data_IF_533572422340
#
_entry.id   IF_533572422340
#
_cell.length_a   1.000
_cell.length_b   1.000
_cell.length_c   1.000
_cell.angle_alpha   90.00
_cell.angle_beta   90.00
_cell.angle_gamma   90.00
#
_symmetry.space_group_name_H-M   'P 1'
#
loop_
_entity.id
_entity.type
_entity.pdbx_description
1 polymer ?
#
# COMPACT_ATOMS: atom_id res chain seq x y z
N UNK A 1 -4.71 31.37 8.97
CA UNK A 1 -5.68 30.05 9.29
C UNK A 1 -5.40 28.76 8.27
N UNK A 2 -4.78 29.46 7.01
CA UNK A 2 -4.78 28.00 6.45
C UNK A 2 -3.21 27.29 6.56
N UNK A 3 -1.85 27.84 7.42
CA UNK A 3 -0.97 27.46 7.71
C UNK A 3 -0.78 26.17 8.73
N UNK A 4 -1.96 26.16 9.47
CA UNK A 4 -2.54 25.45 11.19
C UNK A 4 -3.29 24.06 9.86
N UNK A 5 -3.94 24.72 9.14
CA UNK A 5 -3.99 23.23 8.25
C UNK A 5 -3.43 22.18 7.50
N UNK A 6 -2.33 23.07 6.96
CA UNK A 6 -1.48 22.14 6.19
C UNK A 6 -0.24 22.04 7.25
N UNK A 7 -0.10 22.06 8.24
CA UNK A 7 0.81 21.47 9.01
C UNK A 7 -0.01 20.44 9.69
N UNK A 8 -1.42 20.65 10.17
CA UNK A 8 -1.43 19.44 11.02
C UNK A 8 -2.09 17.87 9.95
N UNK A 9 -1.85 18.40 8.52
CA UNK A 9 -2.07 17.50 7.69
C UNK A 9 -1.01 16.88 7.34
N UNK A 10 0.15 17.38 7.01
CA UNK A 10 1.90 16.81 6.92
C UNK A 10 2.03 15.94 8.09
N UNK A 11 1.54 16.49 9.84
CA UNK A 11 1.27 15.37 10.88
C UNK A 11 0.77 14.49 10.66
N UNK A 12 -0.21 14.39 10.29
CA UNK A 12 -0.94 13.21 10.42
C UNK A 12 -0.46 12.28 9.22
N UNK A 13 -0.41 12.68 8.47
CA UNK A 13 0.59 12.14 7.00
C UNK A 13 2.11 11.32 7.53
N UNK A 14 2.54 12.35 8.94
CA UNK A 14 4.18 11.62 9.69
C UNK A 14 3.48 10.44 10.32
N UNK A 15 2.30 10.65 10.61
CA UNK A 15 1.87 9.51 12.00
C UNK A 15 1.63 8.38 11.61
N UNK A 16 0.68 8.48 9.70
CA UNK A 16 0.17 7.68 9.44
C UNK A 16 1.35 7.02 8.55
N UNK A 17 2.05 7.18 7.83
CA UNK A 17 3.39 6.64 7.73
C UNK A 17 4.44 5.84 8.43
N UNK A 18 4.67 6.58 9.97
CA UNK A 18 5.20 6.00 10.90
C UNK A 18 4.38 4.66 11.45
N UNK A 19 3.59 4.85 11.29
CA UNK A 19 2.66 3.78 12.06
C UNK A 19 2.94 2.64 11.17
N UNK A 20 2.21 2.93 9.91
CA UNK A 20 2.63 2.03 8.71
C UNK A 20 3.85 0.88 8.87
N UNK A 21 5.00 2.31 8.89
CA UNK A 21 6.20 1.58 8.92
C UNK A 21 6.53 1.02 10.10
N UNK A 22 6.09 0.86 11.32
CA UNK A 22 6.28 0.24 12.61
C UNK A 22 6.00 -1.08 12.77
N UNK A 23 4.35 -1.06 11.97
CA UNK A 23 3.40 -1.97 11.75
C UNK A 23 4.28 -3.01 10.99
N UNK A 24 4.74 -2.96 10.02
CA UNK A 24 5.85 -3.59 8.74
C UNK A 24 7.08 -4.11 9.63
N UNK A 25 7.75 -3.04 9.69
CA UNK A 25 8.93 -4.08 10.77
C UNK A 25 8.80 -4.84 11.91
N UNK A 26 7.71 -4.77 12.42
CA UNK A 26 7.14 -5.57 13.35
C UNK A 26 6.88 -7.08 12.74
N UNK A 27 6.51 -6.98 11.52
CA UNK A 27 5.88 -8.18 10.75
C UNK A 27 7.30 -8.77 10.00
N UNK A 28 8.13 -8.00 9.37
CA UNK A 28 9.07 -8.47 8.95
C UNK A 28 10.04 -9.07 9.75
N UNK A 29 10.19 -8.89 10.81
CA UNK A 29 11.42 -9.23 11.72
C UNK A 29 11.17 -11.08 11.84
N UNK A 30 9.67 -11.57 12.05
CA UNK A 30 9.30 -12.37 12.35
C UNK A 30 9.51 -13.95 11.40
N UNK A 31 9.58 -13.39 9.87
CA UNK A 31 9.66 -14.33 8.64
C UNK A 31 10.83 -14.45 7.61
N UNK A 32 11.43 -13.75 7.82
CA UNK A 32 11.77 -13.48 6.44
C UNK A 32 13.56 -14.83 6.04
N UNK A 33 13.77 -15.38 5.31
CA UNK A 33 14.77 -16.19 4.97
C UNK A 33 15.84 -15.21 4.60
N UNK A 34 17.04 -15.41 5.25
CA UNK A 34 18.13 -14.64 5.49
C UNK A 34 19.26 -14.77 3.81
N UNK A 35 19.05 -15.87 2.94
CA UNK A 35 19.76 -16.11 1.65
C UNK A 35 19.54 -15.49 0.54
N UNK A 36 18.40 -14.27 0.36
CA UNK A 36 18.03 -14.15 -0.77
C UNK A 36 18.33 -12.66 -1.12
N UNK A 37 18.54 -11.93 -0.14
CA UNK A 37 18.90 -10.47 0.27
C UNK A 37 19.16 -9.62 -0.98
N UNK A 38 19.94 -10.04 -2.30
CA UNK A 38 20.52 -8.94 -3.24
C UNK A 38 19.29 -9.20 -4.51
N UNK A 39 18.12 -10.09 -4.54
CA UNK A 39 17.64 -9.89 -5.29
C UNK A 39 16.23 -8.92 -4.90
N UNK A 40 15.78 -8.90 -3.66
CA UNK A 40 14.45 -8.30 -2.83
C UNK A 40 14.99 -7.05 -2.31
N UNK A 41 16.37 -6.33 -2.73
CA UNK A 41 16.92 -4.95 -2.31
C UNK A 41 16.58 -3.80 -3.72
N UNK A 42 15.92 -4.64 -4.22
CA UNK A 42 14.99 -3.00 -5.52
C UNK A 42 13.88 -3.02 -4.83
N UNK A 43 13.08 -3.85 -4.37
CA UNK A 43 11.97 -3.82 -3.43
C UNK A 43 12.04 -3.90 -1.99
N UNK A 44 12.26 -2.43 -1.53
CA UNK A 44 13.33 -1.50 -0.34
C UNK A 44 11.81 -1.92 0.66
N UNK A 45 11.17 -2.40 1.98
CA UNK A 45 10.49 -2.39 2.48
C UNK A 45 9.95 -1.08 2.90
N UNK A 46 8.86 -0.60 2.14
CA UNK A 46 8.78 1.04 2.21
C UNK A 46 8.30 1.55 1.33
N UNK A 47 8.55 0.49 -0.29
CA UNK A 47 7.92 1.37 -2.10
C UNK A 47 6.96 1.63 -1.77
N UNK A 48 6.55 3.34 -1.79
CA UNK A 48 5.30 4.41 -1.88
C UNK A 48 4.43 4.09 -3.34
N UNK A 49 3.57 3.89 -3.13
CA UNK A 49 2.81 4.15 -4.47
C UNK A 49 1.38 4.61 -4.24
N UNK A 50 0.73 5.54 -5.37
CA UNK A 50 -0.71 5.71 -5.19
C UNK A 50 -1.37 5.26 -6.00
N UNK A 51 -2.64 5.57 -5.54
CA UNK A 51 -3.68 4.73 -6.51
C UNK A 51 -4.99 5.44 -5.79
N UNK A 52 -6.24 4.90 -6.78
CA UNK A 52 -7.51 4.94 -6.78
C UNK A 52 -8.03 4.40 -6.91
N UNK A 53 -9.28 3.62 -6.20
CA UNK A 53 -10.14 3.23 -6.13
C UNK A 53 -11.90 3.13 -6.34
N UNK A 54 -12.23 2.98 -7.08
CA UNK A 54 -14.20 3.55 -7.42
C UNK A 54 -14.83 2.76 -6.39
N UNK A 55 -15.49 3.95 -5.46
CA UNK A 55 -16.43 3.59 -4.69
C UNK A 55 -18.28 3.69 -5.16
N UNK A 56 -18.83 2.49 -4.72
CA UNK A 56 -20.02 2.95 -4.79
C UNK A 56 -20.96 4.02 -4.05
N UNK A 57 -22.01 4.55 -4.39
CA UNK A 57 -22.49 5.36 -3.73
C UNK A 57 -22.54 5.41 -1.78
N UNK A 58 -22.19 3.90 -1.80
CA UNK A 58 -22.36 3.87 -0.47
C UNK A 58 -21.02 3.95 0.43
N UNK A 59 -19.77 4.49 -0.51
CA UNK A 59 -18.52 4.30 0.56
C UNK A 59 -17.80 2.76 -0.06
N UNK A 60 -18.30 1.66 -0.43
CA UNK A 60 -17.73 0.55 -0.51
C UNK A 60 -17.30 0.26 -2.10
N UNK A 61 -15.49 -0.40 -1.71
CA UNK A 61 -15.62 -0.73 -3.18
C UNK A 61 -15.30 -2.57 -2.75
N UNK A 62 -15.76 -3.20 -4.13
CA UNK A 62 -15.54 -4.35 -4.18
C UNK A 62 -13.98 -5.08 -4.39
N UNK A 63 -13.92 -6.45 -3.68
CA UNK A 63 -12.30 -6.50 -3.83
C UNK A 63 -11.59 -6.92 -5.17
N UNK A 64 -12.30 -7.18 -6.09
CA UNK A 64 -11.53 -7.40 -7.44
C UNK A 64 -11.46 -5.59 -7.71
N UNK A 65 -12.13 -4.59 -7.67
CA UNK A 65 -11.80 -3.56 -7.98
C UNK A 65 -10.50 -3.03 -7.07
N UNK A 66 -10.50 -2.99 -5.85
CA UNK A 66 -9.48 -2.94 -4.59
C UNK A 66 -8.38 -3.29 -5.65
N UNK A 67 -8.45 -5.04 -5.59
CA UNK A 67 -7.02 -5.69 -6.50
C UNK A 67 -6.36 -5.12 -7.45
N UNK A 68 -7.23 -5.03 -8.38
CA UNK A 68 -6.96 -4.33 -9.94
C UNK A 68 -6.22 -2.88 -9.58
N UNK A 69 -6.91 -1.98 -8.55
CA UNK A 69 -6.43 -1.04 -8.20
C UNK A 69 -4.74 -0.91 -7.70
N UNK A 70 -4.92 -1.97 -6.90
CA UNK A 70 -3.42 -1.78 -6.02
C UNK A 70 -2.51 -2.32 -7.06
N UNK A 71 -2.62 -3.37 -7.93
CA UNK A 71 -2.14 -4.32 -8.67
C UNK A 71 -1.46 -3.38 -9.49
N UNK A 72 -1.73 -2.51 -10.46
CA UNK A 72 -1.71 -1.31 -10.91
C UNK A 72 -0.83 -0.30 -10.93
N UNK A 73 -0.88 0.44 -9.45
CA UNK A 73 -0.46 0.82 -8.31
C UNK A 73 1.26 0.43 -8.12
N UNK A 74 0.82 -0.61 -7.31
CA UNK A 74 2.34 -1.14 -7.27
C UNK A 74 3.18 -1.11 -8.38
N UNK A 75 2.75 -1.80 -9.60
CA UNK A 75 3.92 -1.99 -10.79
C UNK A 75 3.91 -0.79 -11.62
N UNK A 76 3.31 0.12 -11.45
CA UNK A 76 3.94 1.46 -11.56
C UNK A 76 4.93 1.86 -10.82
N UNK A 77 4.61 1.96 -9.65
CA UNK A 77 6.11 2.36 -8.70
C UNK A 77 6.98 1.23 -9.05
N UNK A 78 7.16 0.05 -9.08
CA UNK A 78 7.90 -0.98 -9.53
C UNK A 78 8.55 -0.77 -10.93
N UNK A 79 8.15 -0.33 -11.76
CA UNK A 79 8.64 -0.02 -12.90
C UNK A 79 9.54 1.88 -13.13
N UNK A 80 9.20 2.29 -12.22
CA UNK A 80 9.75 3.36 -11.90
C UNK A 80 11.49 3.86 -11.16
N UNK A 81 10.95 2.40 -10.20
CA UNK A 81 12.17 2.11 -9.51
C UNK A 81 13.34 0.98 -10.46
N UNK A 82 13.09 0.85 -11.97
CA UNK A 82 13.65 -0.03 -12.69
C UNK A 82 13.57 -1.69 -12.25
N UNK A 83 12.71 -2.02 -11.24
CA UNK A 83 11.66 -3.43 -11.47
C UNK A 83 10.81 -3.45 -12.80
N UNK A 84 10.66 -4.86 -12.52
CA UNK A 84 9.52 -5.16 -13.61
C UNK A 84 7.99 -5.53 -13.54
N UNK A 85 6.86 -4.85 -13.89
CA UNK A 85 5.78 -5.26 -13.81
C UNK A 85 5.39 -6.40 -13.56
N UNK A 86 5.62 -7.75 -14.11
CA UNK A 86 5.90 -8.47 -14.02
C UNK A 86 5.71 -9.30 -13.15
N UNK A 87 6.60 -8.76 -12.20
CA UNK A 87 6.90 -9.15 -10.51
C UNK A 87 5.74 -9.05 -9.48
N UNK A 88 5.19 -8.41 -10.04
CA UNK A 88 3.89 -7.79 -8.72
C UNK A 88 2.51 -8.68 -9.86
N UNK A 89 2.88 -9.97 -8.80
CA UNK A 89 1.14 -10.79 -8.87
C UNK A 89 0.58 -11.17 -8.08
N UNK A 90 -0.41 -11.91 -8.07
CA UNK A 90 -1.51 -12.75 -6.54
C UNK A 90 -2.00 -11.52 -6.13
N UNK A 91 -2.07 -10.47 -6.06
CA UNK A 91 -3.04 -9.42 -5.13
C UNK A 91 -4.28 -10.04 -5.07
N UNK A 92 -4.07 -10.31 -3.44
CA UNK A 92 -5.66 -10.48 -2.91
C UNK A 92 -5.83 -9.43 -1.38
N UNK A 93 -6.73 -8.54 -1.84
CA UNK A 93 -7.39 -8.16 -0.77
C UNK A 93 -8.93 -8.37 -0.07
N UNK A 94 -8.87 -7.96 1.18
CA UNK A 94 -10.28 -7.98 1.40
C UNK A 94 -11.44 -7.03 0.79
N UNK A 95 -12.99 -7.38 0.74
CA UNK A 95 -13.43 -6.39 0.96
C UNK A 95 -13.58 -4.86 2.11
N UNK A 96 -14.01 -3.84 0.73
CA UNK A 96 -13.79 -2.24 2.13
C UNK A 96 -15.20 -2.01 2.18
N UNK A 97 -16.03 -2.31 3.01
CA UNK A 97 -17.06 -1.85 3.43
C UNK A 97 -16.38 -0.56 4.15
N UNK A 98 -17.09 1.03 4.11
CA UNK A 98 -17.28 2.15 4.37
C UNK A 98 -15.42 2.90 4.34
N UNK A 99 -14.70 3.02 3.08
CA UNK A 99 -13.80 3.49 2.85
C UNK A 99 -14.03 4.74 3.32
N UNK A 100 -13.12 5.45 3.89
CA UNK A 100 -12.84 6.83 4.62
C UNK A 100 -11.62 7.06 4.64
N UNK A 101 -11.45 8.16 5.29
CA UNK A 101 -10.22 9.57 5.25
C UNK A 101 -9.42 8.60 6.41
N UNK A 102 -8.41 8.22 6.34
CA UNK A 102 -7.54 7.67 7.50
C UNK A 102 -7.47 6.09 7.67
N UNK A 103 -8.76 5.80 7.28
CA UNK A 103 -8.37 4.19 7.44
C UNK A 103 -7.83 3.64 6.16
N UNK A 104 -7.29 2.52 6.99
CA UNK A 104 -6.22 1.40 6.53
C UNK A 104 -6.78 0.01 6.44
N UNK A 105 -6.31 -0.48 5.32
CA UNK A 105 -6.55 -1.77 4.64
C UNK A 105 -5.22 -2.71 4.33
N UNK A 106 -5.28 -3.61 4.60
CA UNK A 106 -4.52 -4.52 3.47
C UNK A 106 -4.51 -5.70 2.78
N UNK A 107 -3.35 -5.76 1.63
CA UNK A 107 -3.41 -7.13 0.88
C UNK A 107 -2.44 -7.49 0.57
N UNK A 108 -2.48 -8.82 0.55
CA UNK A 108 -1.71 -9.90 0.46
C UNK A 108 -0.86 -9.68 -1.11
N UNK A 109 0.01 -10.27 -1.44
CA UNK A 109 0.95 -10.25 -2.94
C UNK A 109 1.88 -11.55 -3.14
N UNK A 110 2.40 -11.11 -4.53
CA UNK A 110 3.33 -12.29 -4.50
C UNK A 110 4.51 -11.18 -5.25
N UNK A 111 5.56 -11.11 -5.12
CA UNK A 111 6.82 -10.68 -5.63
C UNK A 111 7.92 -11.62 -5.88
N UNK A 112 7.76 -11.46 -7.47
CA UNK A 112 8.97 -12.59 -7.61
C UNK A 112 9.21 -14.05 -7.06
N UNK A 113 7.75 -14.30 -6.72
CA UNK A 113 7.32 -15.75 -5.86
C UNK A 113 7.48 -15.86 -4.86
N UNK A 114 8.17 -14.63 -4.16
CA UNK A 114 7.74 -14.84 -2.73
C UNK A 114 6.80 -13.80 -1.96
N UNK A 115 6.25 -13.80 -0.92
CA UNK A 115 4.67 -13.50 -0.07
C UNK A 115 4.98 -12.25 -0.13
N UNK A 116 4.55 -11.01 -0.48
CA UNK A 116 4.59 -9.55 0.05
C UNK A 116 3.14 -9.56 0.59
N UNK A 117 3.12 -7.90 1.55
CA UNK A 117 2.16 -7.30 2.18
C UNK A 117 2.08 -6.01 1.85
N UNK A 118 0.71 -5.62 1.38
CA UNK A 118 0.53 -3.91 0.42
C UNK A 118 0.01 -3.80 1.57
N UNK A 119 0.24 -2.54 2.23
CA UNK A 119 -0.81 -1.65 3.26
C UNK A 119 -1.37 -0.10 2.66
N UNK A 120 -2.70 -0.30 2.61
CA UNK A 120 -3.49 0.86 2.21
C UNK A 120 -3.55 1.74 3.21
N UNK A 121 -3.59 3.03 3.13
CA UNK A 121 -4.18 4.20 3.75
C UNK A 121 -4.53 5.21 2.92
N UNK A 122 -6.61 5.09 2.75
CA UNK A 122 -6.89 5.81 2.81
C UNK A 122 -6.80 7.23 2.80
N UNK A 123 -6.78 8.13 1.94
CA UNK A 123 -6.77 9.97 2.00
C UNK A 123 -7.57 10.76 2.17
N UNK A 124 -8.72 9.73 1.46
CA UNK A 124 -9.68 10.77 1.26
C UNK A 124 -11.04 9.57 1.37
N UNK A 125 -12.30 9.89 1.72
CA UNK A 125 -13.59 9.57 1.07
C UNK A 125 -13.75 8.62 -0.04
N UNK A 126 -12.86 9.45 -0.46
CA UNK A 126 -13.21 9.39 -2.48
C UNK A 126 -12.57 8.12 -2.82
N UNK A 127 -11.85 7.07 -2.37
CA UNK A 127 -11.21 6.15 -2.43
C UNK A 127 -9.61 6.47 -3.12
N UNK A 128 -9.07 7.62 -2.73
CA UNK A 128 -7.38 7.81 -3.02
C UNK A 128 -7.03 7.47 -1.92
N UNK A 129 -5.77 6.76 -2.45
CA UNK A 129 -4.66 6.13 -1.24
C UNK A 129 -3.46 6.02 -1.59
N UNK A 130 -2.37 5.72 -0.62
CA UNK A 130 -1.25 5.66 -0.67
C UNK A 130 -1.44 3.82 -0.33
N UNK A 131 -0.40 3.42 -0.77
CA UNK A 131 -0.04 1.96 -0.76
C UNK A 131 1.13 2.06 -0.30
N UNK A 132 1.53 1.02 0.42
CA UNK A 132 3.06 0.51 0.75
C UNK A 132 3.40 -1.06 1.09
N UNK A 133 4.67 -1.05 0.07
CA UNK A 133 4.76 -2.78 -0.10
C UNK A 133 5.72 -2.99 0.91
N UNK A 134 5.40 -4.07 1.53
CA UNK A 134 6.17 -4.84 2.80
C UNK A 134 6.31 -5.90 2.07
#
# INVERSE_FOLDING_TARGET
MAWLALGLSALSFLIATSVAILYAADRLSDDAPLESAESYSLYDAGLPAWGTVGLTTTGRASKGMVEGSVERALQGAVEDFGGSADDITGVRCKDLANVKQDSVASCSLMIQDYPGTAVLTFLDDNGSYLVTLY
#
